data_IF_928302506027
#
_entry.id   IF_928302506027
#
_cell.length_a   1.000
_cell.length_b   1.000
_cell.length_c   1.000
_cell.angle_alpha   90.00
_cell.angle_beta   90.00
_cell.angle_gamma   90.00
#
_symmetry.space_group_name_H-M   'P 1'
#
loop_
_entity.id
_entity.type
_entity.pdbx_description
1 polymer ?
#
# COMPACT_ATOMS: atom_id res chain seq x y z
N UNK A 1 11.69 4.44 5.19
CA UNK A 1 10.32 4.12 4.05
C UNK A 1 10.89 4.80 3.29
N UNK A 2 11.92 4.58 3.15
CA UNK A 2 12.55 6.15 1.43
C UNK A 2 12.59 5.23 0.49
N UNK A 3 12.33 4.29 0.43
CA UNK A 3 11.85 3.07 -1.10
C UNK A 3 11.07 3.76 -1.93
N UNK A 4 9.88 4.02 -2.11
CA UNK A 4 8.71 4.78 -2.68
C UNK A 4 8.92 6.17 -2.51
N UNK A 5 10.14 7.07 -2.59
CA UNK A 5 10.47 8.11 -3.10
C UNK A 5 12.69 8.23 -3.54
N UNK A 6 12.72 8.91 -4.75
CA UNK A 6 13.30 8.78 -5.24
C UNK A 6 14.67 9.84 -5.04
N UNK A 7 15.04 9.62 -3.76
CA UNK A 7 16.40 10.09 -2.97
C UNK A 7 15.69 11.89 -2.82
N UNK A 8 14.45 12.22 -3.39
CA UNK A 8 14.22 13.50 -3.42
C UNK A 8 13.17 13.66 -2.19
N UNK A 9 13.49 13.65 -0.96
CA UNK A 9 12.81 13.98 0.17
C UNK A 9 11.96 14.90 0.26
N UNK A 10 11.50 15.96 -0.90
CA UNK A 10 10.86 16.84 -1.22
C UNK A 10 9.17 15.81 -2.32
N UNK A 11 9.45 14.95 -2.29
CA UNK A 11 8.25 14.34 -3.27
C UNK A 11 8.21 12.77 -2.23
N UNK A 12 7.05 12.63 -1.56
CA UNK A 12 6.31 11.82 -0.67
C UNK A 12 5.20 11.53 -1.38
N UNK A 13 5.12 10.07 -2.46
CA UNK A 13 4.08 9.81 -2.85
C UNK A 13 4.33 9.09 -4.51
N UNK A 14 3.43 9.27 -5.31
CA UNK A 14 2.97 8.37 -6.58
C UNK A 14 3.23 9.29 -7.59
N UNK A 15 4.67 8.75 -8.54
CA UNK A 15 4.91 9.86 -9.69
C UNK A 15 4.68 9.40 -11.20
N UNK A 16 4.10 9.89 -11.81
CA UNK A 16 4.01 9.71 -13.37
C UNK A 16 5.08 9.27 -13.96
N UNK A 17 6.19 9.19 -13.40
CA UNK A 17 7.40 8.64 -13.95
C UNK A 17 7.58 7.40 -13.92
N UNK A 18 7.50 6.54 -12.53
CA UNK A 18 7.60 5.39 -12.15
C UNK A 18 6.88 4.48 -13.76
N UNK A 19 7.72 3.37 -13.91
CA UNK A 19 7.55 2.51 -14.83
C UNK A 19 6.88 1.21 -14.12
N UNK A 20 6.39 0.58 -14.63
CA UNK A 20 5.26 -0.84 -13.61
C UNK A 20 6.72 -1.52 -13.23
N UNK A 21 7.43 -1.72 -13.36
CA UNK A 21 8.85 -2.79 -13.37
C UNK A 21 9.15 -1.96 -12.34
N UNK A 22 9.70 -0.76 -12.14
CA UNK A 22 9.68 0.12 -10.75
C UNK A 22 9.28 -0.51 -9.73
N UNK A 23 7.57 -0.02 -9.94
CA UNK A 23 6.04 -0.11 -8.98
C UNK A 23 7.10 -1.41 -8.43
N UNK A 24 6.97 -2.58 -8.92
CA UNK A 24 6.77 -4.02 -8.99
C UNK A 24 8.09 -4.87 -8.21
N UNK A 25 8.77 -3.63 -8.64
CA UNK A 25 10.60 -4.14 -7.79
C UNK A 25 10.42 -3.32 -6.46
N UNK A 26 9.96 -2.00 -6.31
CA UNK A 26 9.56 -1.61 -5.11
C UNK A 26 9.11 -2.25 -4.11
N UNK A 27 7.56 -2.57 -4.67
CA UNK A 27 6.77 -3.42 -3.49
C UNK A 27 7.70 -4.82 -3.48
N UNK A 28 8.38 -5.34 -3.91
CA UNK A 28 9.14 -6.56 -3.58
C UNK A 28 9.96 -6.16 -2.63
N UNK A 29 10.76 -5.17 -2.63
CA UNK A 29 11.94 -4.96 -1.78
C UNK A 29 11.10 -4.49 -0.30
N UNK A 30 10.31 -3.50 -0.33
CA UNK A 30 9.34 -2.97 0.66
C UNK A 30 8.79 -4.45 1.84
N UNK A 31 8.17 -5.38 0.98
CA UNK A 31 7.75 -6.69 1.28
C UNK A 31 9.12 -7.57 2.10
N UNK A 32 10.32 -7.11 1.58
CA UNK A 32 11.39 -8.17 1.95
C UNK A 32 12.02 -6.94 3.09
N UNK A 33 12.09 -5.97 3.16
CA UNK A 33 12.67 -5.45 4.53
C UNK A 33 12.42 -6.07 5.92
N UNK A 34 13.32 -5.91 6.37
CA UNK A 34 13.65 -6.58 8.09
C UNK A 34 12.55 -5.48 8.85
N UNK A 35 12.25 -4.51 9.07
CA UNK A 35 11.73 -3.70 9.60
C UNK A 35 11.13 -2.80 9.05
N UNK A 36 9.68 -3.48 9.94
CA UNK A 36 9.14 -4.72 10.30
C UNK A 36 9.09 -5.54 9.05
N UNK A 37 9.57 -6.51 9.17
CA UNK A 37 9.57 -8.08 8.25
C UNK A 37 8.09 -8.20 8.05
N UNK A 38 7.63 -7.77 7.03
CA UNK A 38 5.99 -8.92 6.13
C UNK A 38 6.41 -10.24 6.81
N UNK A 39 4.41 -10.39 7.48
CA UNK A 39 4.31 -11.79 8.05
C UNK A 39 3.38 -12.14 7.74
N UNK A 40 3.32 -13.98 7.38
CA UNK A 40 2.58 -14.18 6.85
C UNK A 40 1.23 -14.36 7.89
N UNK A 41 -0.05 -14.23 7.06
CA UNK A 41 -1.57 -14.15 8.74
C UNK A 41 -1.34 -15.60 8.44
N UNK A 42 -2.00 -15.67 10.02
CA UNK A 42 -2.34 -17.00 10.43
C UNK A 42 -3.48 -17.69 9.81
N UNK A 43 -4.56 -16.60 9.43
CA UNK A 43 -5.91 -17.06 8.32
C UNK A 43 -5.19 -17.37 6.77
N UNK A 44 -3.95 -17.32 6.39
CA UNK A 44 -4.20 -17.32 4.73
C UNK A 44 -4.17 -17.89 4.23
N UNK A 45 -5.19 -19.00 4.62
CA UNK A 45 -6.32 -20.16 3.70
C UNK A 45 -7.31 -19.56 3.43
N UNK A 46 -7.70 -18.65 4.13
CA UNK A 46 -8.89 -17.48 3.61
C UNK A 46 -8.14 -16.23 2.52
N UNK A 47 -9.69 -16.74 1.03
CA UNK A 47 -9.72 -15.66 0.21
C UNK A 47 -9.26 -14.33 0.45
N UNK A 48 -8.04 -13.47 0.19
CA UNK A 48 -8.06 -11.77 0.11
C UNK A 48 -9.77 -11.35 -0.86
N UNK A 49 -9.74 -10.39 0.35
CA UNK A 49 -11.22 -9.79 -0.21
C UNK A 49 -10.96 -8.42 -0.61
N UNK A 50 -11.92 -7.88 -1.28
CA UNK A 50 -11.66 -6.47 -2.26
C UNK A 50 -12.05 -5.59 -0.67
N UNK A 51 -13.19 -5.73 -0.08
CA UNK A 51 -12.81 -5.28 1.23
C UNK A 51 -12.06 -4.91 2.11
N UNK A 52 -11.10 -6.53 2.18
CA UNK A 52 -10.50 -6.38 3.10
C UNK A 52 -8.99 -5.33 3.02
N UNK A 53 -8.66 -5.13 1.06
CA UNK A 53 -8.03 -4.34 0.78
C UNK A 53 -8.98 -2.86 0.66
N UNK A 54 -9.82 -2.44 0.47
CA UNK A 54 -10.51 -1.37 1.18
C UNK A 54 -10.03 -0.95 2.40
N UNK A 55 -10.56 -1.95 3.64
CA UNK A 55 -9.90 -1.33 4.62
C UNK A 55 -8.54 -1.49 4.86
N UNK A 56 -7.44 -1.80 4.18
CA UNK A 56 -6.03 -2.07 4.58
C UNK A 56 -5.52 -0.39 3.76
N UNK A 57 -6.20 -0.06 2.39
CA UNK A 57 -5.89 1.05 2.21
C UNK A 57 -6.42 2.28 2.97
N UNK A 58 -7.39 2.32 3.33
CA UNK A 58 -7.98 3.92 4.52
C UNK A 58 -7.21 3.91 5.67
N UNK A 59 -6.69 2.36 6.36
CA UNK A 59 -5.63 3.13 7.46
C UNK A 59 -4.75 3.03 6.72
N UNK A 60 -3.83 2.99 6.03
CA UNK A 60 -2.65 3.85 5.94
C UNK A 60 -3.03 5.10 5.22
N UNK A 61 -3.91 5.50 4.66
CA UNK A 61 -4.34 6.46 4.02
C UNK A 61 -4.65 7.61 5.47
N UNK A 62 -5.20 7.27 6.30
CA UNK A 62 -5.84 7.58 7.70
C UNK A 62 -4.29 7.87 8.30
N UNK A 63 -3.22 7.26 8.39
CA UNK A 63 -2.23 7.06 9.38
C UNK A 63 -0.93 7.85 8.24
N UNK A 64 -0.65 8.13 6.97
CA UNK A 64 -0.19 9.11 6.31
C UNK A 64 -0.97 10.42 5.76
N UNK A 65 -2.40 11.04 5.98
CA UNK A 65 -3.39 11.74 5.76
C UNK A 65 -3.41 11.91 4.37
N UNK A 66 -3.98 10.72 3.72
CA UNK A 66 -4.55 10.51 2.52
C UNK A 66 -5.62 10.98 2.27
N UNK A 67 -6.04 11.97 1.30
CA UNK A 67 -7.62 11.70 1.02
C UNK A 67 -7.96 10.16 0.65
N UNK A 68 -9.08 9.89 1.14
CA UNK A 68 -10.06 8.86 0.99
C UNK A 68 -11.04 9.31 -0.25
N UNK A 69 -11.21 8.40 -1.70
CA UNK A 69 -12.34 9.50 -1.93
C UNK A 69 -13.66 8.96 -1.28
N UNK A 70 -14.89 9.55 -1.34
CA UNK A 70 -16.04 9.76 -1.22
C UNK A 70 -16.62 7.94 -1.63
N UNK A 71 -17.87 7.40 -0.34
CA UNK A 71 -18.10 6.08 -0.90
C UNK A 71 -17.52 5.13 -0.84
N UNK A 72 -16.29 5.26 -0.35
CA UNK A 72 -14.87 4.32 -1.11
C UNK A 72 -15.06 3.10 0.12
N UNK A 73 -16.10 3.41 1.23
CA UNK A 73 -16.46 2.39 2.25
C UNK A 73 -17.23 1.38 1.72
N UNK A 74 -18.15 1.62 1.37
CA UNK A 74 -19.09 1.29 0.65
C UNK A 74 -19.03 0.65 -0.85
N UNK A 75 -18.00 0.87 -1.63
CA UNK A 75 -17.75 0.52 -3.09
C UNK A 75 -18.18 -1.45 -2.97
N UNK A 76 -17.40 -2.23 -1.68
CA UNK A 76 -17.48 -3.54 -1.47
C UNK A 76 -18.32 -3.81 -0.63
N UNK A 77 -19.28 -2.97 -0.05
CA UNK A 77 -20.29 -3.77 1.20
C UNK A 77 -21.15 -4.55 0.00
N UNK A 78 -21.30 -5.78 0.20
CA UNK A 78 -22.38 -6.56 -1.18
C UNK A 78 -23.84 -6.50 0.43
#
# INVERSE_FOLDING_TARGET
>A
MDLLTLGNSHDQGWSSQYTMEAVLIQVKLALSTLNPPARLDRNWKNEYTAVEAMNAYIRVANQHGWGIPPQWDTLFKR
#
